data_IF_012140974872
#
_entry.id   IF_012140974872
#
_cell.length_a   1.000
_cell.length_b   1.000
_cell.length_c   1.000
_cell.angle_alpha   90.00
_cell.angle_beta   90.00
_cell.angle_gamma   90.00
#
_symmetry.space_group_name_H-M   'P 1'
#
loop_
_entity.id
_entity.type
_entity.pdbx_description
1 polymer ?
#
# COMPACT_ATOMS: atom_id res chain seq x y z
N UNK A 1 11.45 18.50 40.41
CA UNK A 1 10.68 18.87 39.19
C UNK A 1 9.54 18.25 38.84
N UNK A 2 8.85 19.83 38.17
CA UNK A 2 7.22 19.01 37.86
C UNK A 2 7.01 18.34 37.01
N UNK A 3 6.31 17.21 37.30
CA UNK A 3 6.75 15.81 36.29
C UNK A 3 5.76 16.35 35.23
N UNK A 4 6.41 16.15 34.01
CA UNK A 4 5.31 16.62 32.59
C UNK A 4 3.87 15.60 32.72
N UNK A 5 3.14 16.10 32.71
CA UNK A 5 1.44 16.14 32.65
C UNK A 5 1.10 15.60 30.76
N UNK A 6 0.13 14.57 31.05
CA UNK A 6 -0.24 14.37 29.41
C UNK A 6 -1.42 15.41 29.03
N UNK A 7 -1.08 16.03 27.99
CA UNK A 7 -2.81 16.69 27.09
C UNK A 7 -3.22 15.98 26.48
N UNK A 8 -4.78 15.36 27.22
CA UNK A 8 -5.28 14.65 26.41
C UNK A 8 -5.96 15.27 24.89
N UNK A 9 -5.58 15.89 23.86
CA UNK A 9 -6.20 16.82 23.25
C UNK A 9 -6.21 16.13 21.94
N UNK A 10 -7.38 16.21 21.28
CA UNK A 10 -7.18 14.73 19.78
C UNK A 10 -6.43 13.92 19.69
N UNK A 11 -7.05 12.85 20.74
CA UNK A 11 -6.33 11.91 20.37
C UNK A 11 -6.41 10.66 19.14
N UNK A 12 -5.40 10.08 18.30
CA UNK A 12 -6.00 9.05 17.28
C UNK A 12 -7.69 8.22 17.86
N UNK A 13 -7.90 8.47 16.47
CA UNK A 13 -9.23 7.32 16.61
C UNK A 13 -8.28 5.65 16.37
N UNK A 14 -8.88 4.54 17.09
CA UNK A 14 -8.45 3.53 16.86
C UNK A 14 -8.23 2.96 14.89
N UNK A 15 -7.60 2.53 14.81
CA UNK A 15 -6.94 1.87 13.31
C UNK A 15 -7.51 0.69 13.35
N UNK A 16 -7.44 0.26 12.51
CA UNK A 16 -8.52 -1.09 11.66
C UNK A 16 -7.50 -1.76 10.81
N UNK A 17 -6.87 -1.15 10.12
CA UNK A 17 -6.10 -1.79 9.13
C UNK A 17 -6.32 -1.06 7.31
N UNK A 18 -7.12 -0.09 7.85
CA UNK A 18 -8.04 -0.19 6.42
C UNK A 18 -6.80 1.17 6.06
N UNK A 19 -6.59 0.79 4.54
CA UNK A 19 -5.29 1.86 3.90
C UNK A 19 -5.60 3.13 3.48
N UNK A 20 -6.93 3.15 3.48
CA UNK A 20 -7.08 4.64 3.69
C UNK A 20 -7.05 5.48 4.40
N UNK A 21 -7.65 5.10 5.41
CA UNK A 21 -7.16 5.30 7.35
C UNK A 21 -5.61 5.63 7.64
N UNK A 22 -5.01 5.20 6.66
CA UNK A 22 -3.59 4.79 7.85
C UNK A 22 -2.65 5.75 7.59
N UNK A 23 -2.86 6.87 6.56
CA UNK A 23 -1.73 7.81 6.50
C UNK A 23 -2.50 8.93 7.80
N UNK A 24 -4.26 9.31 7.51
CA UNK A 24 -4.63 10.18 8.78
C UNK A 24 -4.32 9.63 9.96
N UNK A 25 -3.87 8.17 10.26
CA UNK A 25 -3.95 7.49 11.57
C UNK A 25 -2.76 8.22 12.16
N UNK A 26 -1.69 7.79 11.08
CA UNK A 26 0.06 7.89 11.14
C UNK A 26 0.20 9.28 11.77
N UNK A 27 -0.47 9.80 10.84
CA UNK A 27 -0.65 11.91 11.13
C UNK A 27 -0.91 12.26 12.43
N UNK A 28 -1.98 12.07 12.99
CA UNK A 28 -2.64 12.29 14.26
C UNK A 28 -1.89 11.70 15.09
N UNK A 29 -1.44 10.53 15.09
CA UNK A 29 -0.33 9.88 16.36
C UNK A 29 1.03 10.98 16.24
N UNK A 30 1.35 11.25 15.11
CA UNK A 30 2.66 12.31 15.10
C UNK A 30 2.35 13.60 15.74
N UNK A 31 1.00 14.02 15.53
CA UNK A 31 0.97 15.54 16.32
C UNK A 31 0.79 15.68 17.23
N UNK A 32 0.08 14.26 18.02
CA UNK A 32 0.04 13.92 19.35
C UNK A 32 1.00 13.92 20.34
N UNK A 33 2.19 13.11 19.39
CA UNK A 33 3.35 12.84 20.30
C UNK A 33 3.93 14.05 20.03
N UNK A 34 4.09 15.00 19.18
CA UNK A 34 4.86 16.27 19.34
C UNK A 34 4.33 17.28 20.24
N UNK A 35 2.90 16.87 20.35
CA UNK A 35 1.94 18.13 21.25
C UNK A 35 2.80 17.90 22.59
N UNK A 36 3.16 16.55 23.39
CA UNK A 36 2.91 15.57 23.84
C UNK A 36 4.48 15.13 24.48
N UNK A 37 5.39 15.57 23.45
CA UNK A 37 6.83 15.53 23.06
C UNK A 37 7.48 15.17 24.49
N UNK A 38 7.44 16.24 25.91
CA UNK A 38 7.86 15.61 27.04
C UNK A 38 7.65 14.42 28.08
N UNK A 39 6.44 13.66 27.17
CA UNK A 39 6.46 12.34 27.39
C UNK A 39 6.72 11.38 26.36
N UNK A 40 6.54 11.74 25.36
CA UNK A 40 6.75 10.85 23.76
C UNK A 40 8.29 11.50 23.41
N UNK A 41 9.25 11.27 24.44
CA UNK A 41 10.44 12.00 23.86
C UNK A 41 10.95 10.70 23.23
N UNK A 42 10.61 9.58 23.72
CA UNK A 42 11.75 8.14 23.25
C UNK A 42 10.84 7.25 21.77
N UNK A 43 11.62 6.47 21.48
CA UNK A 43 11.02 6.01 19.79
C UNK A 43 9.70 4.76 20.50
N UNK A 44 10.44 3.98 21.61
CA UNK A 44 10.25 3.13 22.24
C UNK A 44 8.41 3.38 22.89
N UNK A 45 8.62 4.91 23.19
CA UNK A 45 7.06 5.18 23.98
C UNK A 45 6.05 5.93 22.96
N UNK A 46 6.51 6.22 21.55
CA UNK A 46 5.65 6.36 20.06
C UNK A 46 5.45 5.31 19.61
N UNK A 47 6.05 4.00 19.20
CA UNK A 47 5.45 2.96 19.29
C UNK A 47 4.37 2.37 19.74
N UNK A 48 4.89 2.54 21.68
CA UNK A 48 3.75 1.58 22.46
C UNK A 48 2.22 2.52 22.16
N UNK A 49 2.32 3.56 21.94
CA UNK A 49 1.91 4.59 21.95
C UNK A 49 0.74 4.22 20.58
N UNK A 50 1.61 3.55 19.46
CA UNK A 50 0.80 3.55 18.42
C UNK A 50 0.20 2.39 18.12
N UNK A 51 0.93 1.23 18.83
CA UNK A 51 0.23 0.20 19.11
C UNK A 51 -0.98 -0.33 19.78
N UNK A 52 -0.94 1.35 20.72
CA UNK A 52 -2.43 0.93 21.61
C UNK A 52 -3.61 1.26 21.08
N UNK A 53 -3.60 2.22 19.78
CA UNK A 53 -4.30 2.25 19.24
C UNK A 53 -4.76 1.42 17.36
N UNK A 54 -3.71 0.55 17.49
CA UNK A 54 -4.02 -0.60 16.88
C UNK A 54 -5.07 -1.59 17.36
N UNK A 55 -6.45 -1.46 17.19
CA UNK A 55 -7.35 -2.70 17.56
C UNK A 55 -8.06 -2.97 17.22
N UNK A 56 -8.45 -2.44 15.84
CA UNK A 56 -9.84 -2.64 14.92
C UNK A 56 -9.01 -3.69 13.91
N UNK A 57 -10.13 -4.14 13.06
CA UNK A 57 -9.65 -5.43 12.29
C UNK A 57 -8.05 -6.07 12.02
N UNK A 58 -7.45 -5.51 10.90
CA UNK A 58 -6.63 -6.89 10.51
C UNK A 58 -5.25 -5.73 11.75
N UNK A 59 -5.29 -5.21 12.09
CA UNK A 59 -4.46 -3.98 13.00
C UNK A 59 -4.33 -4.60 14.08
N UNK A 60 -5.04 -5.18 14.38
CA UNK A 60 -5.19 -5.80 15.81
C UNK A 60 -4.07 -7.40 15.98
N UNK A 61 -4.29 -8.13 15.44
CA UNK A 61 -3.72 -9.32 15.08
C UNK A 61 -1.88 -8.75 14.79
N UNK A 62 -1.84 -7.71 13.59
CA UNK A 62 -0.73 -7.28 13.48
C UNK A 62 0.24 -6.81 14.69
N UNK A 63 -0.56 -5.63 15.33
CA UNK A 63 0.40 -5.36 16.51
C UNK A 63 0.44 -6.31 17.37
N UNK A 64 0.17 -7.09 17.67
CA UNK A 64 0.23 -8.51 18.71
C UNK A 64 1.50 -9.52 17.91
N UNK A 65 1.57 -9.45 16.59
CA UNK A 65 2.35 -10.41 15.96
C UNK A 65 3.49 -9.27 15.87
N UNK A 66 3.67 -7.65 15.66
CA UNK A 66 4.85 -7.33 15.64
C UNK A 66 5.36 -7.04 17.40
N UNK A 67 4.55 -7.27 18.53
CA UNK A 67 5.31 -7.09 19.40
C UNK A 67 5.71 -8.45 19.53
N UNK A 68 5.05 -9.45 19.65
CA UNK A 68 5.44 -10.77 19.63
C UNK A 68 7.36 -11.41 18.46
N UNK A 69 7.24 -10.57 17.41
CA UNK A 69 8.61 -10.59 16.99
C UNK A 69 9.92 -9.84 17.32
N UNK A 70 9.68 -8.97 18.78
CA UNK A 70 10.38 -7.99 19.29
C UNK A 70 10.75 -8.99 20.55
N UNK A 71 10.16 -9.53 21.26
CA UNK A 71 10.77 -10.50 22.39
C UNK A 71 11.70 -11.44 21.96
N UNK A 72 12.79 -11.30 23.08
CA UNK A 72 13.82 -12.11 23.18
C UNK A 72 13.30 -13.12 23.78
N UNK A 73 14.48 -14.64 23.89
CA UNK A 73 13.69 -15.63 24.77
C UNK A 73 13.98 -15.41 25.94
N UNK A 74 15.03 -14.09 26.60
CA UNK A 74 14.49 -13.97 27.77
C UNK A 74 13.48 -13.05 28.21
N UNK A 75 12.48 -12.60 27.68
CA UNK A 75 11.44 -11.93 27.40
C UNK A 75 11.56 -10.17 27.82
N UNK A 76 12.67 -9.85 27.31
CA UNK A 76 13.51 -8.64 26.86
C UNK A 76 12.85 -8.07 25.75
N UNK A 77 12.00 -6.43 25.70
CA UNK A 77 11.81 -6.59 24.57
C UNK A 77 12.02 -5.52 23.80
N UNK A 78 12.35 -5.16 22.61
CA UNK A 78 13.18 -4.13 21.96
C UNK A 78 12.04 -3.49 20.51
N UNK A 79 12.05 -2.39 20.36
CA UNK A 79 10.74 -2.38 19.65
C UNK A 79 11.19 -1.56 18.49
N UNK A 80 12.65 -0.80 18.58
CA UNK A 80 13.58 -0.58 17.72
C UNK A 80 13.35 0.95 17.77
N UNK A 81 13.48 1.25 16.15
CA UNK A 81 13.34 2.96 15.86
C UNK A 81 12.21 3.26 15.51
N UNK A 82 11.09 4.37 15.50
CA UNK A 82 10.01 4.85 15.59
C UNK A 82 10.18 4.85 14.04
N UNK A 83 11.11 5.21 13.08
CA UNK A 83 11.15 5.46 11.53
C UNK A 83 11.23 3.74 11.08
N UNK A 84 11.62 2.71 11.46
CA UNK A 84 11.41 1.52 10.95
C UNK A 84 10.40 0.87 11.44
N UNK A 85 9.64 1.31 12.50
CA UNK A 85 8.69 0.98 12.94
C UNK A 85 7.07 1.36 11.94
N UNK A 86 7.37 2.45 11.24
CA UNK A 86 6.19 3.05 10.34
C UNK A 86 6.38 2.64 8.99
N UNK A 87 7.85 2.40 8.87
CA UNK A 87 7.96 1.83 7.35
C UNK A 87 7.31 0.53 7.72
N UNK A 88 7.47 -0.68 9.08
CA UNK A 88 6.87 -1.33 8.70
C UNK A 88 4.83 -1.91 8.90
N UNK A 89 4.70 -0.77 9.56
CA UNK A 89 3.24 -0.45 9.19
C UNK A 89 2.90 -0.44 7.53
N UNK A 90 3.16 0.99 7.00
CA UNK A 90 3.40 1.13 6.07
C UNK A 90 3.53 0.22 4.49
N UNK A 91 4.25 -0.63 5.11
CA UNK A 91 4.86 -1.91 4.01
C UNK A 91 3.93 -3.09 4.50
N UNK A 92 2.97 -3.35 5.63
CA UNK A 92 1.73 -4.00 6.28
C UNK A 92 0.75 -3.80 5.39
N UNK A 93 -0.06 -2.33 5.80
CA UNK A 93 -0.92 -2.19 5.13
C UNK A 93 -0.86 -1.68 3.55
N UNK A 94 -0.13 -0.88 3.43
CA UNK A 94 0.13 -0.59 2.22
C UNK A 94 0.25 -1.50 0.71
N UNK A 95 1.50 -2.43 1.07
CA UNK A 95 1.61 -3.95 0.36
C UNK A 95 0.82 -4.70 0.21
N UNK A 96 -0.14 -5.19 1.34
CA UNK A 96 -0.37 -6.16 1.64
C UNK A 96 -2.30 -5.88 0.42
N UNK A 97 -2.28 -4.93 0.21
CA UNK A 97 -3.78 -4.67 -1.12
C UNK A 97 -3.10 -3.63 -2.11
N UNK A 98 -2.01 -3.24 -2.27
CA UNK A 98 -1.70 -2.41 -3.30
C UNK A 98 -1.46 -3.16 -4.49
N UNK A 99 -1.04 -4.11 -4.55
CA UNK A 99 -0.74 -5.08 -5.82
C UNK A 99 -1.63 -5.96 -5.81
N UNK A 100 -2.40 -6.49 -5.19
CA UNK A 100 -3.84 -7.14 -5.48
C UNK A 100 -4.64 -6.24 -5.99
N UNK A 101 -5.42 -5.43 -5.08
CA UNK A 101 -6.41 -4.61 -5.49
C UNK A 101 -6.11 -3.53 -5.85
N UNK A 102 -5.37 -3.09 -5.81
CA UNK A 102 -4.83 -2.03 -7.54
C UNK A 102 -4.94 -2.31 -8.57
N UNK A 103 -4.45 -3.41 -8.93
CA UNK A 103 -4.32 -4.12 -10.38
C UNK A 103 -5.68 -4.68 -10.26
N UNK A 104 -6.50 -5.09 -9.70
CA UNK A 104 -7.85 -5.81 -9.90
C UNK A 104 -8.51 -3.67 -10.20
N UNK A 105 -8.32 -3.35 -9.37
CA UNK A 105 -9.27 -2.19 -9.57
C UNK A 105 -8.61 -1.02 -11.00
N UNK A 106 -7.89 -1.57 -11.62
CA UNK A 106 -7.30 -0.97 -12.79
C UNK A 106 -7.48 -1.78 -13.54
N UNK A 107 -7.19 -3.16 -13.61
CA UNK A 107 -8.17 -4.19 -14.81
C UNK A 107 -9.67 -4.27 -14.69
N UNK A 108 -10.71 -3.63 -13.61
CA UNK A 108 -11.80 -3.49 -13.93
C UNK A 108 -12.18 -1.51 -14.24
N UNK A 109 -11.86 -1.29 -13.71
CA UNK A 109 -11.72 0.50 -14.12
C UNK A 109 -12.53 0.50 -15.75
N UNK A 110 -13.46 1.36 -15.42
CA UNK A 110 -14.28 1.82 -16.94
C UNK A 110 -14.83 2.92 -16.92
N UNK A 111 -14.36 3.74 -17.79
CA UNK A 111 -15.01 5.26 -18.06
C UNK A 111 -16.73 4.92 -17.87
N UNK A 112 -17.27 5.29 -17.01
CA UNK A 112 -18.89 5.67 -16.50
C UNK A 112 -19.19 6.73 -16.16
N UNK A 113 -18.08 7.75 -16.22
CA UNK A 113 -17.99 9.53 -15.54
C UNK A 113 -17.27 10.32 -17.05
N UNK A 114 -17.40 11.58 -16.80
CA UNK A 114 -16.70 12.28 -17.53
C UNK A 114 -15.08 11.79 -17.43
N UNK A 115 -14.26 12.18 -18.57
CA UNK A 115 -13.27 11.55 -18.62
C UNK A 115 -11.89 12.44 -17.88
N UNK A 116 -12.07 13.46 -17.55
CA UNK A 116 -10.99 14.28 -16.61
C UNK A 116 -11.04 13.48 -15.02
N UNK A 117 -12.46 12.76 -14.44
CA UNK A 117 -12.87 12.25 -13.45
C UNK A 117 -12.16 10.61 -13.36
N UNK A 118 -12.23 9.95 -14.53
CA UNK A 118 -11.69 8.86 -14.83
C UNK A 118 -10.60 8.94 -15.16
N UNK A 119 -9.68 10.20 -15.53
CA UNK A 119 -8.32 10.49 -15.98
C UNK A 119 -7.32 10.06 -14.31
N UNK A 120 -8.06 10.79 -13.58
CA UNK A 120 -7.66 11.22 -12.29
C UNK A 120 -7.63 9.97 -11.35
N UNK A 121 -8.95 9.33 -11.23
CA UNK A 121 -8.96 8.24 -10.79
C UNK A 121 -7.70 6.85 -11.00
N UNK A 122 -7.90 6.39 -12.78
CA UNK A 122 -6.53 5.88 -13.36
C UNK A 122 -5.45 6.62 -12.88
N UNK A 123 -4.72 7.52 -13.02
CA UNK A 123 -3.21 7.87 -11.98
C UNK A 123 -3.36 7.86 -10.62
N UNK A 124 -4.47 8.19 -10.06
CA UNK A 124 -3.93 7.58 -8.79
C UNK A 124 -3.80 6.06 -8.26
N UNK A 125 -4.28 4.96 -9.30
CA UNK A 125 -4.38 3.92 -9.71
C UNK A 125 -3.32 3.26 -10.25
N UNK A 126 -2.66 3.94 -11.18
CA UNK A 126 -1.72 3.70 -11.63
C UNK A 126 -0.07 4.08 -10.51
N UNK A 127 -0.17 4.86 -9.81
CA UNK A 127 0.92 5.39 -8.90
C UNK A 127 0.93 4.52 -8.21
N UNK A 128 -0.35 4.15 -7.17
CA UNK A 128 -0.55 3.06 -6.38
C UNK A 128 -0.37 1.80 -6.76
N UNK A 129 0.29 1.38 -7.85
CA UNK A 129 0.14 -0.19 -8.43
C UNK A 129 1.88 -0.62 -8.39
N UNK A 130 2.45 0.14 -8.18
CA UNK A 130 4.11 -0.50 -7.66
C UNK A 130 4.44 -0.61 -9.12
N UNK A 131 3.84 -0.70 -9.92
CA UNK A 131 4.62 -0.79 -11.35
C UNK A 131 5.80 0.20 -11.65
N UNK A 132 7.25 -0.42 -11.72
CA UNK A 132 8.13 0.44 -11.35
C UNK A 132 8.80 0.85 -12.80
N UNK A 133 8.35 0.24 -13.66
CA UNK A 133 8.42 0.11 -14.70
C UNK A 133 7.48 1.41 -15.77
N UNK A 134 8.36 2.47 -15.91
CA UNK A 134 7.73 3.86 -16.80
C UNK A 134 6.92 3.45 -18.28
N UNK A 135 7.82 2.07 -18.62
CA UNK A 135 7.01 1.02 -19.86
C UNK A 135 5.78 0.77 -19.65
N UNK A 136 5.20 0.73 -18.61
CA UNK A 136 4.04 0.10 -18.00
C UNK A 136 2.88 1.55 -18.13
N UNK A 137 3.76 2.42 -18.22
CA UNK A 137 2.82 3.93 -18.39
C UNK A 137 2.96 4.30 -19.53
N UNK A 138 2.59 3.50 -20.83
CA UNK A 138 2.80 3.47 -22.19
C UNK A 138 2.24 5.32 -22.39
N UNK A 139 3.75 6.05 -22.47
CA UNK A 139 3.67 6.82 -23.41
C UNK A 139 2.52 7.50 -24.33
N UNK A 140 1.77 8.69 -23.33
CA UNK A 140 1.15 9.66 -23.50
C UNK A 140 1.25 10.64 -24.26
N UNK A 141 2.28 10.45 -24.55
CA UNK A 141 3.44 11.85 -25.34
C UNK A 141 2.90 12.82 -26.06
N UNK A 142 2.20 12.16 -26.61
CA UNK A 142 0.94 13.61 -27.62
C UNK A 142 -0.51 12.75 -27.72
N UNK A 143 -1.43 13.35 -27.07
CA UNK A 143 -3.10 12.93 -27.32
C UNK A 143 -3.28 13.15 -28.85
N UNK A 144 -3.51 11.71 -29.55
CA UNK A 144 -4.14 12.08 -31.22
C UNK A 144 -4.98 12.67 -31.24
N UNK A 145 -4.88 14.28 -32.30
CA UNK A 145 -5.91 14.96 -32.43
C UNK A 145 -6.12 14.33 -33.11
N UNK A 146 -5.99 13.32 -34.58
CA UNK A 146 -6.83 13.81 -35.65
C UNK A 146 -7.01 11.03 -35.66
N UNK A 147 -8.71 11.22 -36.47
CA UNK A 147 -8.92 10.00 -36.00
C UNK A 147 -8.18 8.63 -36.46
N UNK A 148 -7.23 8.88 -37.72
CA UNK A 148 -6.76 8.11 -38.24
C UNK A 148 -4.85 7.70 -36.85
N UNK A 149 -4.46 8.69 -36.06
CA UNK A 149 -3.78 8.39 -35.10
C UNK A 149 -4.16 7.55 -34.43
N UNK A 150 -5.57 8.03 -33.79
CA UNK A 150 -6.59 7.26 -32.81
C UNK A 150 -6.76 5.87 -33.44
N UNK A 151 -6.57 5.30 -34.39
CA UNK A 151 -6.80 3.70 -35.00
C UNK A 151 -5.53 3.66 -34.85
N UNK A 152 -4.26 3.69 -35.09
CA UNK A 152 -3.04 3.58 -34.85
C UNK A 152 -2.26 3.17 -33.90
N UNK A 153 -2.66 3.94 -33.00
CA UNK A 153 -2.34 3.63 -30.97
C UNK A 153 -3.31 2.55 -31.24
N UNK A 154 -4.49 2.62 -31.36
CA UNK A 154 -5.48 1.77 -30.56
C UNK A 154 -5.31 0.07 -31.22
N UNK A 155 -4.77 0.03 -32.60
CA UNK A 155 -4.30 -1.16 -32.74
C UNK A 155 -2.81 -1.41 -32.50
N UNK A 156 -2.53 -0.70 -32.17
CA UNK A 156 -0.87 -1.02 -31.81
C UNK A 156 -1.07 -1.79 -30.09
N UNK A 157 -1.76 -1.12 -29.16
CA UNK A 157 -2.65 -1.55 -27.98
C UNK A 157 -3.19 -3.16 -27.78
N UNK A 158 -4.42 -3.08 -29.01
CA UNK A 158 -4.59 -4.64 -29.24
C UNK A 158 -3.57 -5.30 -29.35
N UNK A 159 -2.44 -5.11 -30.57
CA UNK A 159 -1.71 -6.34 -30.93
C UNK A 159 -0.73 -6.62 -29.47
N UNK A 160 -0.55 -5.32 -28.64
CA UNK A 160 0.40 -5.59 -27.66
C UNK A 160 -0.60 -6.61 -26.53
N UNK A 161 -1.76 -6.10 -26.17
CA UNK A 161 -2.60 -7.17 -25.24
C UNK A 161 -2.29 -8.81 -25.97
N UNK A 162 -2.43 -9.20 -27.08
CA UNK A 162 -2.71 -10.23 -27.86
C UNK A 162 -1.28 -11.18 -27.62
N UNK A 163 -0.03 -10.44 -27.92
CA UNK A 163 1.29 -11.07 -27.47
C UNK A 163 1.28 -11.38 -26.13
N UNK A 164 0.68 -10.29 -25.01
CA UNK A 164 0.94 -10.68 -23.66
C UNK A 164 -0.33 -11.87 -23.54
N UNK A 165 -1.39 -12.36 -23.96
CA UNK A 165 -1.85 -13.25 -23.20
C UNK A 165 -1.23 -14.44 -24.22
N UNK A 166 -0.64 -14.46 -25.47
CA UNK A 166 0.03 -15.93 -25.77
C UNK A 166 1.17 -16.23 -25.21
N UNK A 167 1.76 -15.23 -24.49
CA UNK A 167 3.11 -15.05 -23.59
C UNK A 167 3.05 -15.97 -22.57
N UNK A 168 1.59 -15.74 -21.69
CA UNK A 168 0.89 -15.96 -20.42
C UNK A 168 0.26 -17.52 -20.80
N UNK A 169 -0.17 -17.51 -22.00
CA UNK A 169 -1.05 -19.33 -22.06
C UNK A 169 0.05 -20.13 -22.62
N UNK A 170 1.13 -19.40 -23.02
CA UNK A 170 2.29 -20.15 -23.57
C UNK A 170 3.22 -20.95 -21.98
N UNK A 171 3.29 -19.72 -20.92
CA UNK A 171 4.10 -20.08 -19.52
C UNK A 171 3.00 -21.56 -19.34
N UNK A 172 1.47 -20.74 -18.82
CA UNK A 172 0.75 -22.05 -18.80
C UNK A 172 0.66 -23.55 -19.00
N UNK A 173 0.76 -23.57 -20.37
CA UNK A 173 1.06 -24.83 -21.20
C UNK A 173 2.26 -25.19 -20.31
N UNK A 174 3.77 -24.54 -20.15
CA UNK A 174 4.62 -25.50 -19.97
C UNK A 174 4.92 -26.14 -18.68
N UNK A 175 4.03 -25.09 -17.37
CA UNK A 175 3.89 -25.89 -16.21
C UNK A 175 2.75 -26.82 -15.93
N UNK A 176 1.96 -27.22 -16.87
CA UNK A 176 1.31 -28.54 -16.90
C UNK A 176 2.24 -29.49 -17.32
N UNK A 177 2.58 -29.35 -18.55
CA UNK A 177 3.64 -30.69 -19.20
C UNK A 177 4.55 -31.04 -18.28
N UNK A 178 5.42 -29.89 -17.36
CA UNK A 178 6.27 -30.44 -16.08
C UNK A 178 5.28 -31.57 -14.94
N UNK A 179 4.31 -31.39 -14.82
CA UNK A 179 3.80 -32.42 -13.62
C UNK A 179 3.40 -33.58 -14.59
N UNK A 180 3.50 -33.87 -15.68
CA UNK A 180 3.00 -35.50 -16.25
C UNK A 180 4.54 -36.23 -16.80
N UNK A 181 5.57 -36.43 -16.03
CA UNK A 181 6.37 -37.36 -16.61
C UNK A 181 7.19 -37.81 -15.51
N UNK A 182 6.71 -39.42 -14.73
CA UNK A 182 7.80 -40.00 -14.29
C UNK A 182 7.34 -41.40 -14.09
N UNK A 183 8.01 -42.52 -14.54
CA UNK A 183 7.22 -43.67 -14.62
C UNK A 183 7.31 -44.12 -13.38
#
# INVERSE_FOLDING_TARGET
MPEAKELKIGQPDPFDGSHDKLRGFLISVDLYAAFNQAIYNTDEKKIVFTLSFMKGGSAGPWAESFVLSKKDENGSMQLGEYKEFQAAIEGSFLEMDMAGSTITKLCYLKQTKMADEYIQEFCIYASCSGLKDDAALIDLEKMPTTIKEWYEITARLDNQYQKRLAHLNASKGKAMTTMTFTP
#
